data_IF_680822932793
#
_entry.id   IF_680822932793
#
_cell.length_a   1.000
_cell.length_b   1.000
_cell.length_c   1.000
_cell.angle_alpha   90.00
_cell.angle_beta   90.00
_cell.angle_gamma   90.00
#
_symmetry.space_group_name_H-M   'P 1'
#
loop_
_entity.id
_entity.type
_entity.pdbx_description
1 polymer ?
#
# COMPACT_ATOMS: atom_id res chain seq x y z
N UNK A 1 -9.43 9.93 -28.41
CA UNK A 1 -9.84 8.94 -27.60
C UNK A 1 -8.90 9.13 -26.14
N UNK A 2 -9.30 9.48 -25.29
CA UNK A 2 -8.47 9.49 -24.09
C UNK A 2 -7.80 7.94 -23.45
N UNK A 3 -6.52 8.37 -23.42
CA UNK A 3 -5.30 7.25 -23.17
C UNK A 3 -5.70 6.14 -22.36
N UNK A 4 -6.75 6.44 -21.20
CA UNK A 4 -6.94 5.65 -19.87
C UNK A 4 -7.24 4.17 -20.30
N UNK A 5 -6.32 3.88 -19.23
CA UNK A 5 -6.60 1.99 -19.17
C UNK A 5 -8.14 1.72 -18.86
N UNK A 6 -8.85 0.49 -19.45
CA UNK A 6 -10.06 -0.11 -18.63
C UNK A 6 -9.65 -0.73 -17.75
N UNK A 7 -10.33 -0.20 -17.00
CA UNK A 7 -10.50 -1.62 -15.31
C UNK A 7 -11.92 -2.30 -15.15
N UNK A 8 -12.30 -3.53 -15.36
CA UNK A 8 -13.49 -4.28 -15.55
C UNK A 8 -13.29 -4.98 -14.21
N UNK A 9 -14.69 -4.86 -13.62
CA UNK A 9 -14.74 -5.17 -11.92
C UNK A 9 -14.89 -6.99 -12.46
N UNK A 10 -15.62 -7.41 -13.34
CA UNK A 10 -15.79 -9.17 -13.67
C UNK A 10 -13.88 -9.77 -13.86
N UNK A 11 -13.49 -8.72 -14.56
CA UNK A 11 -11.63 -9.47 -15.01
C UNK A 11 -10.86 -8.91 -13.89
N UNK A 12 -10.22 -7.58 -13.31
CA UNK A 12 -10.01 -7.26 -12.38
C UNK A 12 -9.69 -7.38 -11.26
N UNK A 13 -11.03 -7.92 -10.48
CA UNK A 13 -11.21 -7.65 -9.39
C UNK A 13 -10.19 -8.68 -8.48
N UNK A 14 -10.68 -9.71 -9.07
CA UNK A 14 -9.31 -10.74 -8.02
C UNK A 14 -7.90 -10.37 -7.60
N UNK A 15 -7.60 -9.59 -9.05
CA UNK A 15 -5.99 -9.17 -8.49
C UNK A 15 -6.31 -8.06 -7.90
N UNK A 16 -6.88 -6.70 -8.14
CA UNK A 16 -7.05 -5.46 -7.43
C UNK A 16 -7.50 -6.11 -5.96
N UNK A 17 -8.49 -7.39 -5.88
CA UNK A 17 -8.33 -7.64 -4.18
C UNK A 17 -6.96 -7.93 -3.33
N UNK A 18 -6.46 -8.75 -4.42
CA UNK A 18 -4.89 -8.89 -3.35
C UNK A 18 -4.16 -7.89 -3.30
N UNK A 19 -4.03 -7.29 -4.46
CA UNK A 19 -3.12 -5.86 -4.07
C UNK A 19 -3.74 -4.95 -3.02
N UNK A 20 -5.20 -4.75 -2.81
CA UNK A 20 -6.10 -4.30 -1.58
C UNK A 20 -5.01 -5.14 -0.09
N UNK A 21 -5.61 -5.71 0.14
CA UNK A 21 -4.94 -6.50 1.24
C UNK A 21 -3.34 -6.47 1.59
N UNK A 22 -2.73 -6.86 0.39
CA UNK A 22 -1.49 -6.84 0.58
C UNK A 22 -0.80 -5.04 0.56
N UNK A 23 -1.39 -4.22 0.27
CA UNK A 23 -1.25 -2.61 0.38
C UNK A 23 -1.34 -2.40 2.15
N UNK A 24 -2.81 -2.78 2.56
CA UNK A 24 -3.04 -2.92 3.81
C UNK A 24 -1.74 -3.65 4.76
N UNK A 25 -1.00 -5.04 4.49
CA UNK A 25 -0.19 -5.20 5.39
C UNK A 25 1.08 -4.47 5.06
N UNK A 26 1.25 -3.72 4.19
CA UNK A 26 2.55 -2.79 4.58
C UNK A 26 1.94 -1.73 4.54
N UNK A 27 0.60 -0.87 5.28
CA UNK A 27 0.33 -0.25 5.84
C UNK A 27 -0.03 0.05 7.45
N UNK A 28 -0.34 -1.78 7.41
CA UNK A 28 0.33 -2.33 9.20
C UNK A 28 1.02 -2.24 9.73
N UNK A 29 1.73 -2.37 8.87
CA UNK A 29 3.44 -2.23 9.48
C UNK A 29 4.13 -1.25 9.83
N UNK A 30 3.40 -0.20 9.28
CA UNK A 30 3.87 1.36 9.44
C UNK A 30 2.91 2.16 10.57
N UNK A 31 1.95 1.68 10.89
CA UNK A 31 1.13 1.41 11.58
C UNK A 31 1.52 1.38 13.14
N UNK A 32 2.22 -0.15 13.06
CA UNK A 32 3.14 -0.73 14.08
C UNK A 32 4.61 0.02 14.74
N UNK A 33 4.99 -0.19 13.17
CA UNK A 33 6.47 0.07 13.69
C UNK A 33 7.24 2.07 13.11
N UNK A 34 6.51 2.64 13.42
CA UNK A 34 6.53 3.83 12.95
C UNK A 34 5.89 5.33 13.93
N UNK A 35 6.90 6.01 14.31
CA UNK A 35 5.92 7.13 15.06
C UNK A 35 4.53 7.98 14.44
N UNK A 36 3.96 7.95 15.67
CA UNK A 36 2.90 8.81 15.09
C UNK A 36 2.70 9.66 14.26
N UNK A 37 2.50 10.41 12.85
CA UNK A 37 2.65 11.51 12.44
C UNK A 37 0.97 12.33 12.44
N UNK A 38 1.18 13.53 12.23
CA UNK A 38 -0.29 14.10 11.89
C UNK A 38 -1.00 14.12 11.11
N UNK A 39 -2.20 13.74 10.94
CA UNK A 39 -2.91 12.82 9.84
C UNK A 39 -2.99 11.58 9.27
N UNK A 40 -1.92 11.21 10.57
CA UNK A 40 -1.79 8.98 10.06
C UNK A 40 -1.01 9.35 8.86
N UNK A 41 -0.42 10.51 8.37
CA UNK A 41 0.57 10.30 6.67
C UNK A 41 1.40 9.93 7.25
N UNK A 42 2.45 8.70 7.66
CA UNK A 42 3.47 8.48 7.97
C UNK A 42 2.86 7.01 7.65
N UNK A 43 1.50 6.64 7.41
CA UNK A 43 1.11 5.38 7.12
C UNK A 43 0.60 5.18 5.45
N UNK A 44 0.51 6.34 5.34
CA UNK A 44 0.01 6.41 3.73
C UNK A 44 1.24 5.76 2.49
N UNK A 45 0.62 4.97 1.92
CA UNK A 45 1.58 4.18 0.79
C UNK A 45 2.54 5.81 -0.38
N UNK A 46 3.44 5.58 -0.76
CA UNK A 46 4.02 6.84 -1.32
C UNK A 46 3.87 6.05 -2.76
N UNK A 47 2.90 6.46 -4.12
CA UNK A 47 3.09 6.35 -5.28
C UNK A 47 4.48 6.84 -5.81
N UNK A 48 4.75 6.01 -6.77
CA UNK A 48 6.08 5.72 -7.52
C UNK A 48 5.65 5.41 -9.17
N UNK A 49 6.90 5.01 -9.53
CA UNK A 49 6.74 4.87 -11.38
C UNK A 49 5.91 3.71 -11.38
N UNK A 50 7.27 2.62 -10.25
CA UNK A 50 6.52 1.12 -10.57
C UNK A 50 5.51 0.64 -9.43
N UNK A 51 5.21 1.23 -8.40
CA UNK A 51 3.30 1.18 -8.18
C UNK A 51 3.87 2.02 -6.22
N UNK A 52 3.53 1.60 -5.70
CA UNK A 52 3.32 2.02 -4.00
C UNK A 52 4.20 1.15 -3.36
N UNK A 53 4.61 2.34 -2.53
CA UNK A 53 6.14 1.85 -1.65
C UNK A 53 5.66 2.76 0.16
N UNK A 54 6.04 2.06 0.72
CA UNK A 54 5.88 2.60 2.42
C UNK A 54 7.54 3.93 2.47
N UNK A 55 6.93 4.56 3.42
CA UNK A 55 8.55 5.48 3.91
C UNK A 55 9.32 4.55 4.55
N UNK A 56 10.51 4.58 4.68
CA UNK A 56 11.48 4.30 5.55
C UNK A 56 11.30 4.23 7.09
N UNK A 57 11.23 2.41 7.43
CA UNK A 57 10.56 2.19 8.88
C UNK A 57 11.83 1.50 9.28
N UNK A 58 11.91 2.34 10.32
CA UNK A 58 13.15 1.81 11.34
C UNK A 58 13.34 0.16 12.09
N UNK A 59 14.47 -0.23 12.00
CA UNK A 59 14.56 -1.55 12.63
C UNK A 59 15.71 -1.68 13.46
N UNK A 60 16.34 -2.50 14.09
CA UNK A 60 17.44 -2.89 14.92
C UNK A 60 18.28 -2.54 14.35
N UNK A 61 19.67 -2.13 15.49
CA UNK A 61 21.00 -1.62 14.97
C UNK A 61 21.20 -0.60 13.95
N UNK A 62 20.20 0.39 14.13
CA UNK A 62 20.12 1.91 13.37
C UNK A 62 19.72 1.13 11.94
N UNK A 63 19.64 0.33 11.27
CA UNK A 63 18.95 -0.06 9.97
C UNK A 63 17.61 0.44 9.70
N UNK A 64 17.31 0.92 8.51
CA UNK A 64 15.81 0.88 8.07
C UNK A 64 15.29 0.14 6.91
N UNK A 65 14.09 -0.29 6.71
CA UNK A 65 13.99 -1.20 5.81
C UNK A 65 12.35 -0.49 4.74
N UNK A 66 12.27 -0.40 3.72
CA UNK A 66 10.84 -0.12 2.72
C UNK A 66 10.71 -1.49 2.16
N UNK A 67 9.00 -1.12 1.90
CA UNK A 67 8.74 -2.43 0.98
C UNK A 67 7.87 -2.04 0.31
N UNK A 68 7.92 -2.40 -1.20
CA UNK A 68 7.47 -1.85 -2.15
C UNK A 68 6.39 -2.64 -3.09
N UNK A 69 5.34 -2.58 -3.19
CA UNK A 69 4.13 -2.99 -4.24
C UNK A 69 4.92 -2.76 -5.27
N UNK A 70 5.58 -3.44 -6.05
CA UNK A 70 6.50 -2.92 -7.25
C UNK A 70 5.24 -4.08 -8.15
N UNK A 71 4.43 -3.37 -9.04
CA UNK A 71 3.64 -3.85 -9.85
C UNK A 71 4.47 -4.59 -11.40
N UNK A 72 5.25 -3.86 -11.25
CA UNK A 72 6.33 -4.10 -12.64
C UNK A 72 7.00 -5.48 -12.25
N UNK A 73 7.40 -5.64 -10.98
CA UNK A 73 7.64 -7.06 -10.62
C UNK A 73 6.77 -8.21 -10.27
N UNK A 74 5.85 -7.72 -9.96
CA UNK A 74 4.31 -8.26 -9.53
C UNK A 74 5.08 -8.88 -8.29
N UNK A 75 5.71 -8.17 -7.50
CA UNK A 75 6.21 -8.76 -6.36
C UNK A 75 6.15 -7.82 -5.11
N UNK A 76 6.12 -8.14 -3.41
CA UNK A 76 6.85 -7.28 -2.49
C UNK A 76 8.13 -7.28 -2.79
N UNK A 77 8.28 -6.09 -2.42
CA UNK A 77 10.03 -5.84 -2.66
C UNK A 77 10.52 -5.47 -1.40
N UNK A 78 11.31 -5.72 -0.57
CA UNK A 78 12.16 -5.83 0.87
C UNK A 78 13.84 -5.01 0.30
N UNK A 79 13.60 -3.86 0.53
CA UNK A 79 15.00 -3.09 0.94
C UNK A 79 15.04 -2.53 1.83
N UNK A 80 16.58 -2.81 1.99
CA UNK A 80 17.43 -2.64 3.49
C UNK A 80 18.02 -1.21 3.38
N UNK A 81 18.56 -0.81 4.17
CA UNK A 81 19.82 0.19 4.54
C UNK A 81 21.01 -0.10 4.65
N UNK A 82 21.35 -1.48 4.28
CA UNK A 82 22.75 -2.42 4.63
C UNK A 82 22.99 -2.79 3.45
N UNK A 83 22.16 -2.57 2.19
CA UNK A 83 22.43 -3.09 0.87
C UNK A 83 21.06 -4.40 0.46
N UNK A 84 20.70 -4.93 1.68
CA UNK A 84 19.85 -6.05 1.29
C UNK A 84 18.41 -5.65 0.60
N UNK A 85 18.34 -6.52 -0.26
CA UNK A 85 17.13 -6.66 -0.75
C UNK A 85 16.51 -8.36 -1.16
N UNK A 86 15.17 -8.49 -0.76
CA UNK A 86 14.73 -9.69 -1.14
C UNK A 86 13.09 -9.09 -2.23
N UNK A 87 12.73 -10.15 -2.77
CA UNK A 87 11.22 -10.24 -3.66
C UNK A 87 10.62 -11.20 -3.23
N UNK A 88 9.06 -10.71 -2.62
CA UNK A 88 7.89 -11.49 -2.80
C UNK A 88 6.82 -11.37 -3.54
N UNK A 89 6.87 -12.73 -4.47
CA UNK A 89 5.82 -12.79 -5.27
C UNK A 89 4.53 -12.44 -4.64
N UNK A 90 3.46 -11.92 -5.47
CA UNK A 90 2.28 -11.33 -4.99
C UNK A 90 1.42 -12.67 -5.28
N UNK A 91 1.89 -13.44 -6.58
CA UNK A 91 1.20 -14.90 -6.59
C UNK A 91 1.30 -15.89 -5.69
N UNK A 92 0.47 -15.67 -4.42
CA UNK A 92 0.76 -16.34 -3.10
C UNK A 92 -0.43 -17.69 -3.00
N UNK A 93 -1.29 -17.88 -4.49
CA UNK A 93 -2.23 -18.45 -4.23
C UNK A 93 -3.65 -18.27 -3.22
N UNK A 94 -2.93 -17.77 -2.10
CA UNK A 94 -3.82 -16.75 -1.05
C UNK A 94 -3.32 -15.77 -0.03
N UNK A 95 -4.10 -15.27 0.46
CA UNK A 95 -3.88 -13.91 1.54
C UNK A 95 -3.33 -14.55 2.71
N UNK A 96 -3.82 -15.68 2.91
CA UNK A 96 -2.95 -16.56 4.27
C UNK A 96 -1.03 -16.67 3.91
N UNK A 97 -1.02 -17.14 2.65
CA UNK A 97 -0.17 -17.29 2.07
C UNK A 97 0.93 -16.32 2.17
N UNK A 98 0.34 -15.19 1.47
CA UNK A 98 1.31 -13.92 1.09
C UNK A 98 1.42 -13.25 2.41
N UNK A 99 0.62 -13.20 3.06
CA UNK A 99 0.65 -12.95 4.48
C UNK A 99 1.94 -13.54 5.69
N UNK A 100 1.59 -14.82 5.71
CA UNK A 100 3.16 -16.02 6.49
C UNK A 100 4.49 -15.38 5.42
N UNK A 101 4.18 -15.41 4.60
CA UNK A 101 5.75 -15.64 3.83
C UNK A 101 6.17 -13.78 4.11
N UNK A 102 5.42 -13.21 3.77
CA UNK A 102 5.93 -11.28 4.45
C UNK A 102 6.59 -11.58 5.81
N UNK A 103 5.50 -12.28 6.78
CA UNK A 103 6.14 -12.00 8.30
C UNK A 103 7.67 -12.83 7.98
N UNK A 104 7.53 -14.34 7.80
CA UNK A 104 8.80 -14.75 7.67
C UNK A 104 10.14 -14.43 6.24
N UNK A 105 9.18 -13.59 5.83
CA UNK A 105 10.61 -12.26 5.18
C UNK A 105 11.15 -11.46 6.24
N UNK A 106 10.57 -11.02 6.84
CA UNK A 106 10.45 -9.28 8.00
C UNK A 106 11.20 -10.47 8.57
N UNK A 107 11.14 -11.53 9.97
CA UNK A 107 11.54 -12.03 10.62
C UNK A 107 13.49 -12.64 10.45
N UNK A 108 13.76 -13.25 9.18
CA UNK A 108 14.70 -13.36 8.57
C UNK A 108 15.92 -12.40 8.40
N UNK A 109 15.27 -11.86 8.14
CA UNK A 109 16.06 -10.11 7.93
C UNK A 109 16.13 -9.22 9.60
N UNK A 110 15.53 -10.08 10.91
CA UNK A 110 15.70 -9.53 11.73
C UNK A 110 15.11 -8.03 12.18
N UNK A 111 13.76 -7.94 11.17
CA UNK A 111 13.33 -6.60 10.90
C UNK A 111 11.74 -7.02 11.81
N UNK A 112 11.23 -5.62 11.89
CA UNK A 112 9.98 -5.80 12.83
C UNK A 112 8.72 -6.36 11.49
N UNK A 113 7.90 -7.44 12.72
CA UNK A 113 7.38 -8.26 11.40
C UNK A 113 5.64 -8.41 11.77
N UNK A 114 5.44 -7.69 13.35
CA UNK A 114 3.98 -7.82 13.91
C UNK A 114 3.37 -6.66 13.71
N UNK A 115 2.13 -7.05 13.42
CA UNK A 115 0.96 -6.00 12.89
C UNK A 115 -0.47 -6.77 13.06
N UNK A 116 -1.31 -5.95 13.26
CA UNK A 116 -2.61 -5.95 13.30
C UNK A 116 -3.38 -6.99 12.37
N UNK A 117 -3.68 -8.46 12.27
CA UNK A 117 -3.84 -9.27 10.99
C UNK A 117 -5.56 -8.99 10.44
N UNK A 118 -6.44 -8.00 11.28
CA UNK A 118 -7.55 -7.97 10.54
C UNK A 118 -8.00 -6.84 9.83
N UNK A 119 -7.88 -6.88 8.38
CA UNK A 119 -8.22 -5.93 7.69
C UNK A 119 -9.21 -4.38 8.03
N UNK A 120 -8.45 -3.70 7.49
CA UNK A 120 -9.62 -2.28 7.77
C UNK A 120 -9.89 -1.77 6.49
N UNK A 121 -11.37 -0.97 6.76
CA UNK A 121 -12.46 -0.74 6.19
C UNK A 121 -12.97 -1.17 5.07
N UNK A 122 -13.30 -3.12 5.12
CA UNK A 122 -13.73 -3.75 4.64
C UNK A 122 -15.35 -4.44 5.69
N UNK A 123 -16.27 -4.80 4.58
CA UNK A 123 -17.23 -5.25 5.75
C UNK A 123 -16.64 -6.86 5.82
N UNK A 124 -16.98 -7.56 7.00
CA UNK A 124 -17.20 -8.47 7.60
C UNK A 124 -15.35 -9.06 7.12
N UNK A 125 -14.40 -8.69 7.17
CA UNK A 125 -13.55 -8.91 6.84
C UNK A 125 -12.88 -10.37 7.44
N UNK A 126 -11.92 -10.77 6.74
CA UNK A 126 -11.05 -12.71 6.86
C UNK A 126 -9.82 -11.82 7.85
N UNK A 127 -9.21 -12.40 8.68
CA UNK A 127 -8.15 -12.13 9.16
C UNK A 127 -6.80 -12.52 8.13
N UNK A 128 -5.90 -11.71 7.53
CA UNK A 128 -5.07 -11.98 6.79
C UNK A 128 -4.27 -13.56 6.80
N UNK A 129 -3.60 -13.59 8.67
CA UNK A 129 -3.47 -15.18 8.86
C UNK A 129 -4.77 -16.62 8.39
N UNK A 130 -5.55 -16.18 8.15
CA UNK A 130 -7.02 -16.93 8.23
C UNK A 130 -7.92 -17.16 6.68
N UNK A 131 -7.39 -16.02 6.14
CA UNK A 131 -7.82 -15.80 4.58
C UNK A 131 -7.13 -17.11 3.42
N UNK A 132 -7.76 -18.27 3.70
CA UNK A 132 -7.34 -19.32 3.01
C UNK A 132 -7.92 -19.27 1.27
N UNK A 133 -8.85 -18.50 1.28
CA UNK A 133 -9.55 -18.42 0.14
C UNK A 133 -8.66 -18.00 -1.57
N UNK A 134 -8.52 -19.39 -2.44
CA UNK A 134 -8.05 -18.93 -3.73
C UNK A 134 -8.36 -17.78 -4.55
N UNK A 135 -7.22 -17.04 -4.85
CA UNK A 135 -7.54 -16.18 -5.88
C UNK A 135 -6.51 -16.13 -6.87
N UNK A 136 -6.80 -15.67 -7.92
CA UNK A 136 -6.07 -15.82 -9.24
C UNK A 136 -5.43 -14.10 -9.29
N UNK A 137 -4.09 -13.89 -9.51
CA UNK A 137 -3.06 -13.05 -9.96
C UNK A 137 -3.28 -12.93 -11.44
N UNK A 138 -4.07 -12.18 -11.73
CA UNK A 138 -3.57 -11.56 -13.31
C UNK A 138 -2.34 -10.43 -13.70
N UNK A 139 -1.46 -10.68 -14.21
CA UNK A 139 -0.32 -9.77 -14.68
C UNK A 139 -0.78 -9.01 -15.24
N UNK A 140 -1.68 -8.67 -16.24
CA UNK A 140 -1.99 -7.67 -17.23
C UNK A 140 -3.14 -7.30 -16.09
N UNK A 141 -3.76 -7.68 -15.36
CA UNK A 141 -4.52 -6.78 -14.65
C UNK A 141 -4.41 -5.84 -13.69
N UNK A 142 -3.05 -6.67 -13.03
CA UNK A 142 -2.24 -5.33 -12.21
C UNK A 142 -1.47 -4.38 -13.14
N UNK A 143 -1.13 -4.73 -14.47
CA UNK A 143 -0.29 -4.07 -15.23
C UNK A 143 -1.52 -2.61 -15.75
N UNK A 144 -2.51 -3.10 -15.75
CA UNK A 144 -4.01 -1.99 -16.23
C UNK A 144 -3.91 -1.47 -14.92
N UNK A 145 -3.84 -1.20 -13.48
CA UNK A 145 -4.32 -0.86 -12.66
C UNK A 145 -2.58 0.24 -11.75
N UNK A 146 -1.25 -0.01 -12.70
CA UNK A 146 -0.39 0.17 -12.57
C UNK A 146 -0.65 1.47 -13.81
N UNK A 147 -0.80 1.26 -14.89
CA UNK A 147 -1.05 2.29 -15.84
C UNK A 147 -2.16 3.09 -15.43
N UNK A 148 -3.05 2.76 -14.77
CA UNK A 148 -4.11 3.75 -14.30
C UNK A 148 -3.62 4.88 -13.23
N UNK A 149 -2.57 4.30 -12.39
CA UNK A 149 -2.19 5.13 -11.80
C UNK A 149 -1.16 6.03 -12.00
N UNK A 150 -0.40 5.77 -12.92
CA UNK A 150 0.69 6.38 -13.65
C UNK A 150 0.05 7.54 -14.66
N UNK A 151 -1.16 7.41 -14.73
CA UNK A 151 -2.21 8.58 -15.48
C UNK A 151 -2.64 9.09 -14.71
N UNK A 152 -3.28 8.44 -13.52
CA UNK A 152 -3.69 9.64 -12.34
C UNK A 152 -2.63 10.68 -11.26
N UNK A 153 -1.23 10.13 -11.15
CA UNK A 153 -0.77 10.75 -10.17
C UNK A 153 -0.28 12.20 -11.19
N UNK A 154 0.18 13.22 -12.22
CA UNK A 154 0.10 14.00 -13.13
C UNK A 154 -0.80 14.82 -12.75
N UNK A 155 -2.69 14.48 -13.02
CA UNK A 155 -3.65 14.81 -12.27
C UNK A 155 -3.53 15.31 -10.78
N UNK A 156 -3.17 14.67 -10.39
CA UNK A 156 -3.26 15.03 -8.92
C UNK A 156 -2.87 15.99 -8.50
N UNK A 157 -0.68 15.72 -8.71
CA UNK A 157 -0.03 16.44 -8.80
C UNK A 157 -0.04 18.34 -8.92
N UNK A 158 -0.77 18.44 -10.35
CA UNK A 158 -1.14 19.42 -11.19
C UNK A 158 -2.87 19.62 -10.09
N UNK A 159 -3.39 19.15 -9.65
CA UNK A 159 -4.52 19.66 -8.64
C UNK A 159 -3.63 19.93 -7.42
N UNK A 160 -3.32 19.60 -6.94
CA UNK A 160 -2.44 19.93 -5.92
C UNK A 160 -1.47 21.33 -5.94
N UNK A 161 -0.86 21.05 -6.74
CA UNK A 161 -0.27 22.60 -7.32
C UNK A 161 -0.60 23.73 -6.83
N UNK A 162 -2.20 23.97 -7.83
CA UNK A 162 -2.70 24.73 -7.23
C UNK A 162 -3.48 25.91 -5.97
N UNK A 163 -2.89 24.65 -4.87
CA UNK A 163 -3.08 24.88 -3.65
C UNK A 163 -2.01 25.29 -2.75
N UNK A 164 -2.05 27.15 -2.43
CA UNK A 164 -1.04 27.51 -1.16
C UNK A 164 -1.05 27.39 -0.15
N UNK A 165 -2.55 26.86 0.12
CA UNK A 165 -2.18 26.09 1.80
C UNK A 165 -1.82 24.67 2.61
N UNK A 166 -1.39 24.42 3.73
CA UNK A 166 -0.65 23.16 3.75
C UNK A 166 -1.73 22.11 3.00
N UNK A 167 -1.32 21.23 2.55
CA UNK A 167 -1.67 20.07 1.54
C UNK A 167 -0.86 18.98 1.97
N UNK A 168 -1.01 17.72 1.88
CA UNK A 168 -0.62 16.53 1.69
C UNK A 168 0.28 16.19 0.59
N UNK A 169 1.17 15.69 0.33
CA UNK A 169 1.91 14.79 -1.09
C UNK A 169 0.79 14.22 -1.42
N UNK A 170 0.87 13.64 -2.35
CA UNK A 170 -0.38 12.74 -3.14
C UNK A 170 0.02 11.49 -2.46
N UNK A 171 -1.41 10.96 -1.92
CA UNK A 171 -0.78 9.82 -0.74
C UNK A 171 -2.30 8.71 -1.21
N UNK A 172 -1.35 7.34 -1.16
CA UNK A 172 -2.27 6.08 -1.48
C UNK A 172 -2.68 5.33 -0.11
N UNK A 173 -3.86 5.95 0.22
CA UNK A 173 -4.18 5.20 1.51
C UNK A 173 -5.08 3.55 1.22
N UNK A 174 -4.59 2.70 1.97
CA UNK A 174 -4.45 1.14 1.78
C UNK A 174 -5.44 0.78 2.74
N UNK A 175 -6.19 1.89 3.92
CA UNK A 175 -7.72 1.06 4.14
C UNK A 175 -8.54 0.78 3.07
N UNK A 176 -8.95 2.08 2.79
CA UNK A 176 -10.50 1.95 1.26
C UNK A 176 -9.88 1.83 0.24
N UNK A 177 -8.12 2.09 0.23
CA UNK A 177 -7.34 1.94 -1.20
C UNK A 177 -7.37 2.74 -2.68
N UNK A 178 -7.74 3.95 -2.06
CA UNK A 178 -7.59 5.27 -2.32
C UNK A 178 -6.80 5.70 -2.52
N UNK A 179 -6.75 6.68 -4.04
CA UNK A 179 -5.33 8.03 -4.56
C UNK A 179 -6.14 9.42 -3.56
N UNK A 180 -5.48 9.77 -2.65
CA UNK A 180 -5.73 11.09 -2.50
C UNK A 180 -5.12 12.20 -2.16
N UNK A 181 -5.37 13.40 -2.22
CA UNK A 181 -4.56 14.52 -2.16
C UNK A 181 -5.77 15.40 -0.55
N UNK A 182 -5.06 15.52 0.64
CA UNK A 182 -5.42 16.06 1.58
C UNK A 182 -5.18 17.68 1.85
N UNK A 183 -6.51 18.82 1.63
CA UNK A 183 -5.57 20.02 1.74
C UNK A 183 -6.43 21.08 3.12
N UNK A 184 -6.02 21.39 3.58
CA UNK A 184 -6.02 21.81 5.03
C UNK A 184 -6.60 23.35 4.93
N UNK A 185 -7.67 24.04 5.31
CA UNK A 185 -8.11 25.22 5.41
C UNK A 185 -8.00 26.06 6.80
N UNK A 186 -7.15 25.26 7.95
CA UNK A 186 -6.63 26.30 8.72
C UNK A 186 -7.92 25.64 9.90
N UNK A 187 -9.21 25.41 9.61
CA UNK A 187 -10.44 25.65 10.29
C UNK A 187 -10.53 24.38 11.28
N UNK A 188 -10.79 24.07 12.90
CA UNK A 188 -11.07 23.03 13.18
C UNK A 188 -12.13 22.32 12.53
N UNK A 189 -11.54 20.97 12.27
CA UNK A 189 -12.86 20.20 11.95
C UNK A 189 -13.73 19.54 13.27
N UNK A 190 -15.21 19.92 12.26
CA UNK A 190 -16.40 19.13 13.24
C UNK A 190 -15.85 17.98 14.33
N UNK A 191 -16.22 17.71 15.18
CA UNK A 191 -16.26 16.74 16.13
C UNK A 191 -16.73 15.50 15.32
N UNK A 192 -15.96 14.83 14.89
CA UNK A 192 -16.22 13.26 14.65
C UNK A 192 -17.51 12.51 15.25
N UNK A 193 -18.41 11.78 14.87
CA UNK A 193 -19.62 11.51 15.52
C UNK A 193 -19.34 10.08 15.84
N UNK A 194 -18.00 9.44 16.34
CA UNK A 194 -17.75 8.15 16.65
C UNK A 194 -17.35 7.42 15.45
#
# INVERSE_FOLDING_TARGET
MSNWPELSVERDHETLSILHLAAQMLGKIRVAHSPWMNHGWHVALQPNARGLGILPTAASGGRTFTLTLDLCRHAIVLWISDGGREELPLNAGSIAALHRRLVDLLERHDLPATFNDTPSELPDAVPFDQDTARRNYDRDSAERFRSALAAMLPVFAHFRAGFSGKASPVHFWWGSFDLAVSRFSGRDAPPHPG
#
